data_IF_074459223285
#
_entry.id   IF_074459223285
#
_cell.length_a   1.000
_cell.length_b   1.000
_cell.length_c   1.000
_cell.angle_alpha   90.00
_cell.angle_beta   90.00
_cell.angle_gamma   90.00
#
_symmetry.space_group_name_H-M   'P 1'
#
loop_
_entity.id
_entity.type
_entity.pdbx_description
1 polymer ?
#
# COMPACT_ATOMS: atom_id res chain seq x y z
N UNK A 1 -26.48 20.22 -7.64
CA UNK A 1 -24.75 20.78 -6.58
C UNK A 1 -24.51 19.53 -6.05
N UNK A 2 -25.44 19.31 -4.86
CA UNK A 2 -25.37 18.54 -4.14
C UNK A 2 -25.51 17.05 -4.18
N UNK A 3 -25.88 16.87 -5.19
CA UNK A 3 -25.45 15.34 -5.20
C UNK A 3 -23.78 14.98 -5.59
N UNK A 4 -23.41 15.86 -6.83
CA UNK A 4 -21.42 15.28 -6.47
C UNK A 4 -21.03 15.40 -5.26
N UNK A 5 -21.45 16.63 -4.16
CA UNK A 5 -20.59 16.59 -2.78
C UNK A 5 -21.21 15.67 -2.26
N UNK A 6 -22.65 15.28 -2.44
CA UNK A 6 -22.59 13.83 -1.61
C UNK A 6 -22.11 12.54 -2.05
N UNK A 7 -21.95 12.45 -3.12
CA UNK A 7 -21.34 11.03 -3.94
C UNK A 7 -19.35 11.10 -3.27
N UNK A 8 -19.04 11.91 -3.00
CA UNK A 8 -17.58 12.38 -2.40
C UNK A 8 -17.94 11.80 -1.64
N UNK A 9 -19.05 12.41 -0.52
CA UNK A 9 -18.48 12.46 1.36
C UNK A 9 -18.62 10.43 1.42
N UNK A 10 -19.69 10.11 0.27
CA UNK A 10 -20.22 8.82 0.41
C UNK A 10 -18.73 7.81 -0.04
N UNK A 11 -18.09 8.24 -1.02
CA UNK A 11 -17.00 7.71 -1.20
C UNK A 11 -15.48 7.60 -0.39
N UNK A 12 -15.23 8.93 -0.10
CA UNK A 12 -14.29 9.45 1.29
C UNK A 12 -15.10 8.55 2.04
N UNK A 13 -16.25 8.29 2.64
CA UNK A 13 -16.58 7.31 4.23
C UNK A 13 -16.38 6.11 3.51
N UNK A 14 -16.32 5.23 2.97
CA UNK A 14 -15.78 4.10 1.88
C UNK A 14 -14.89 4.03 2.74
N UNK A 15 -14.11 4.50 1.90
CA UNK A 15 -12.39 4.68 1.86
C UNK A 15 -11.76 4.27 3.33
N UNK A 16 -12.66 5.43 4.33
CA UNK A 16 -12.22 5.67 5.60
C UNK A 16 -12.25 4.03 6.37
N UNK A 17 -13.62 3.75 5.92
CA UNK A 17 -14.15 2.41 6.73
C UNK A 17 -13.67 1.40 6.33
N UNK A 18 -12.70 0.91 5.09
CA UNK A 18 -11.93 0.25 4.81
C UNK A 18 -10.97 0.19 5.63
N UNK A 19 -10.14 1.39 4.95
CA UNK A 19 -9.02 1.81 5.91
C UNK A 19 -9.31 1.37 7.38
N UNK A 20 -9.75 1.45 8.09
CA UNK A 20 -10.22 1.26 9.50
C UNK A 20 -10.08 0.25 9.63
N UNK A 21 -10.71 -0.93 8.99
CA UNK A 21 -11.30 -2.36 8.96
C UNK A 21 -9.76 -3.29 8.63
N UNK A 22 -8.96 -2.54 8.03
CA UNK A 22 -7.28 -3.35 8.04
C UNK A 22 -6.71 -2.62 8.24
N UNK A 23 -6.45 -1.73 9.11
CA UNK A 23 -5.21 -1.17 9.34
C UNK A 23 -4.45 -1.43 10.36
N UNK A 24 -4.75 -1.96 11.66
CA UNK A 24 -3.69 -3.27 11.73
C UNK A 24 -2.85 -3.97 11.25
N UNK A 25 -3.42 -4.42 9.79
CA UNK A 25 -2.79 -5.23 8.28
C UNK A 25 -2.21 -4.03 7.86
N UNK A 26 -2.20 -2.79 7.41
CA UNK A 26 -1.37 -2.13 7.03
C UNK A 26 -0.45 -1.59 7.89
N UNK A 27 -0.22 -1.79 8.71
CA UNK A 27 0.92 -1.47 10.02
C UNK A 27 1.71 -2.27 9.49
N UNK A 28 1.47 -3.64 9.29
CA UNK A 28 2.29 -4.65 9.17
C UNK A 28 3.32 -5.17 7.72
N UNK A 29 1.97 -4.67 7.16
CA UNK A 29 2.24 -4.25 5.63
C UNK A 29 3.49 -3.35 5.52
N UNK A 30 3.50 -2.22 6.32
CA UNK A 30 4.88 -1.32 6.31
C UNK A 30 5.83 -1.91 6.94
N UNK A 31 5.81 -2.49 8.16
CA UNK A 31 6.94 -3.22 8.59
C UNK A 31 7.82 -4.15 8.02
N UNK A 32 6.56 -5.04 7.03
CA UNK A 32 7.23 -6.20 6.45
C UNK A 32 7.95 -5.38 4.97
N UNK A 33 7.24 -4.25 4.55
CA UNK A 33 8.38 -3.54 3.31
C UNK A 33 9.41 -3.07 4.01
N UNK A 34 9.46 -2.48 4.46
CA UNK A 34 10.76 -1.71 5.36
C UNK A 34 12.03 -2.88 5.46
N UNK A 35 11.32 -4.01 6.56
CA UNK A 35 12.49 -5.05 6.84
C UNK A 35 13.00 -5.76 5.70
N UNK A 36 12.42 -5.92 3.94
CA UNK A 36 12.77 -6.51 2.88
C UNK A 36 13.45 -5.55 2.16
N UNK A 37 13.30 -4.21 2.38
CA UNK A 37 14.05 -3.13 1.51
C UNK A 37 15.29 -2.48 2.21
N UNK A 38 15.78 -3.03 3.17
CA UNK A 38 16.81 -2.63 3.97
C UNK A 38 17.84 -3.12 2.95
N UNK A 39 19.11 -1.95 2.18
CA UNK A 39 19.74 -2.72 1.81
C UNK A 39 21.34 -1.98 2.07
N UNK A 40 22.01 -2.38 1.86
CA UNK A 40 23.76 -2.54 2.17
C UNK A 40 24.16 -0.88 0.92
N UNK A 41 23.44 -0.58 -0.15
CA UNK A 41 23.66 0.54 -1.05
C UNK A 41 23.29 1.49 -0.98
N UNK A 42 23.38 3.01 -0.06
CA UNK A 42 23.03 3.53 0.56
C UNK A 42 22.02 4.51 -0.66
N UNK A 43 22.72 4.49 -2.02
CA UNK A 43 21.56 5.41 -2.82
C UNK A 43 20.36 4.46 -2.95
N UNK A 44 20.24 3.03 -2.93
CA UNK A 44 18.95 2.03 -2.93
C UNK A 44 18.23 2.34 -1.64
N UNK A 45 18.60 2.61 -0.53
CA UNK A 45 18.02 2.79 0.34
C UNK A 45 17.10 4.22 0.50
N UNK A 46 18.31 5.23 0.26
CA UNK A 46 17.65 6.61 -0.21
C UNK A 46 16.33 6.43 -0.86
N UNK A 47 17.04 6.08 -2.38
CA UNK A 47 15.30 6.21 -3.24
C UNK A 47 14.35 5.26 -2.62
N UNK A 48 14.92 4.40 -1.78
CA UNK A 48 13.79 3.44 -1.56
C UNK A 48 12.79 4.16 -0.30
N UNK A 49 13.56 4.41 0.41
CA UNK A 49 12.87 5.55 2.04
C UNK A 49 11.63 6.83 1.16
N UNK A 50 12.97 7.21 -0.19
CA UNK A 50 11.75 8.20 -0.87
C UNK A 50 10.50 7.73 -1.33
N UNK A 51 10.49 6.70 -1.96
CA UNK A 51 9.18 6.46 -2.21
C UNK A 51 8.44 6.05 -1.02
N UNK A 52 8.61 5.27 -0.50
CA UNK A 52 8.19 4.70 0.86
C UNK A 52 7.51 5.84 1.21
N UNK A 53 7.93 6.75 1.66
CA UNK A 53 7.74 8.00 2.28
C UNK A 53 6.41 8.85 1.23
N UNK A 54 6.78 9.12 -0.30
CA UNK A 54 6.35 9.54 -1.22
C UNK A 54 4.93 8.32 -2.06
N UNK A 55 5.01 7.58 -0.91
CA UNK A 55 4.16 6.31 -1.88
C UNK A 55 2.49 6.74 -2.02
N UNK A 56 2.03 7.41 -1.46
CA UNK A 56 0.51 7.46 -1.59
C UNK A 56 -0.18 6.77 -0.57
N UNK A 57 -1.40 6.50 -0.89
CA UNK A 57 -2.64 6.41 0.15
C UNK A 57 -2.38 4.13 0.15
N UNK A 58 -1.07 3.64 -0.09
CA UNK A 58 -1.36 1.95 -0.04
C UNK A 58 -2.25 1.59 -0.58
N UNK A 59 -3.35 1.98 -2.05
CA UNK A 59 -4.35 1.44 -2.32
C UNK A 59 -4.25 0.09 -2.55
N UNK A 60 -2.85 -0.31 -3.27
CA UNK A 60 -3.13 -2.04 -3.60
C UNK A 60 -3.03 -2.70 -2.55
N UNK A 61 -2.14 -2.18 -1.56
CA UNK A 61 -2.21 -3.47 -0.36
C UNK A 61 -3.25 -3.04 0.58
N UNK A 62 -4.48 -2.08 0.63
CA UNK A 62 -5.65 -1.49 0.73
C UNK A 62 -6.43 -2.44 0.21
N UNK A 63 -6.75 -2.82 -1.52
CA UNK A 63 -7.25 -3.64 -1.93
C UNK A 63 -6.82 -5.06 -1.88
N UNK A 64 -5.52 -5.07 -1.71
CA UNK A 64 -5.73 -6.64 -1.30
C UNK A 64 -5.99 -7.56 -0.14
N UNK A 65 -5.91 -6.66 1.15
CA UNK A 65 -6.27 -7.07 2.67
C UNK A 65 -7.72 -6.67 2.69
N UNK A 66 -8.54 -5.93 2.06
CA UNK A 66 -9.59 -5.74 2.12
C UNK A 66 -10.40 -6.98 1.19
N UNK A 67 -9.74 -7.40 -0.32
CA UNK A 67 -10.58 -8.74 -0.49
C UNK A 67 -9.94 -10.31 -0.21
N UNK A 68 -8.92 -10.24 0.85
CA UNK A 68 -8.60 -11.10 1.69
C UNK A 68 -10.04 -11.09 2.44
N UNK A 69 -10.11 -10.48 3.72
CA UNK A 69 -11.40 -9.94 4.49
C UNK A 69 -12.66 -10.43 3.94
N UNK A 70 -12.76 -9.97 2.73
CA UNK A 70 -14.45 -10.02 2.26
C UNK A 70 -14.08 -11.43 1.68
N UNK A 71 -13.17 -12.62 1.40
CA UNK A 71 -12.76 -14.01 1.71
C UNK A 71 -13.07 -14.81 2.66
N UNK A 72 -12.95 -14.06 3.82
CA UNK A 72 -13.28 -14.68 5.07
C UNK A 72 -11.91 -15.33 5.55
N UNK A 73 -10.54 -14.51 5.23
CA UNK A 73 -8.97 -14.25 5.73
C UNK A 73 -9.20 -13.97 6.77
N UNK A 74 -8.81 -14.67 8.22
CA UNK A 74 -8.68 -14.08 9.01
C UNK A 74 -7.63 -14.19 10.12
N UNK A 75 -7.22 -15.44 9.85
CA UNK A 75 -5.81 -15.70 10.45
C UNK A 75 -4.36 -15.92 9.43
N UNK A 76 -3.48 -15.43 9.72
CA UNK A 76 -2.28 -15.81 9.22
C UNK A 76 -1.82 -14.44 8.75
N UNK A 77 -0.96 -14.92 8.19
CA UNK A 77 0.27 -13.52 7.28
C UNK A 77 0.10 -13.71 5.90
N UNK A 78 -0.37 -14.23 5.10
CA UNK A 78 -0.52 -14.72 3.86
C UNK A 78 -0.65 -13.66 3.17
N UNK A 79 -2.28 -12.63 3.40
CA UNK A 79 -2.73 -11.60 3.22
C UNK A 79 -1.74 -9.52 2.82
N UNK A 80 -1.03 -10.59 4.13
CA UNK A 80 0.25 -8.78 4.38
C UNK A 80 1.33 -9.22 3.42
N UNK A 81 2.10 -10.58 3.56
CA UNK A 81 2.80 -10.85 2.31
C UNK A 81 2.47 -10.50 1.42
N UNK A 82 1.26 -11.23 0.76
CA UNK A 82 0.83 -10.28 -0.87
C UNK A 82 0.68 -8.76 -0.94
N UNK A 83 0.18 -8.23 0.39
CA UNK A 83 0.26 -6.65 0.09
C UNK A 83 0.93 -6.33 -0.35
N UNK A 84 2.28 -6.53 0.58
CA UNK A 84 3.99 -5.81 0.94
C UNK A 84 4.20 -6.53 -0.51
N UNK A 85 4.36 -7.41 -1.32
CA UNK A 85 4.37 -7.90 -2.92
C UNK A 85 4.20 -7.27 -4.06
N UNK A 86 2.54 -6.99 -3.49
CA UNK A 86 1.93 -5.43 -4.74
C UNK A 86 2.23 -4.85 -4.66
N UNK A 87 2.85 -4.02 -3.65
CA UNK A 87 3.61 -2.66 -3.31
C UNK A 87 4.85 -2.85 -3.46
N UNK A 88 5.78 -3.65 -3.26
CA UNK A 88 7.01 -3.82 -4.03
C UNK A 88 7.13 -3.95 -5.11
N UNK A 89 6.38 -4.48 -5.79
CA UNK A 89 6.45 -5.04 -7.46
C UNK A 89 5.99 -3.48 -8.17
N UNK A 90 5.14 -2.33 -7.66
CA UNK A 90 4.61 -1.09 -7.80
C UNK A 90 5.77 0.04 -7.94
N UNK A 91 6.45 0.14 -6.68
CA UNK A 91 7.39 0.47 -6.34
C UNK A 91 8.64 0.17 -7.26
N UNK A 92 8.69 -0.85 -7.46
CA UNK A 92 10.33 -0.96 -8.27
C UNK A 92 9.69 -0.70 -9.42
N UNK A 93 8.42 -0.90 -10.36
CA UNK A 93 8.10 -0.66 -11.81
C UNK A 93 8.20 0.76 -11.95
N UNK A 94 7.93 1.89 -10.96
CA UNK A 94 7.85 3.42 -10.78
C UNK A 94 9.25 3.39 -10.67
N UNK A 95 10.41 2.99 -10.12
CA UNK A 95 11.70 2.83 -10.26
C UNK A 95 12.19 3.14 -11.08
N UNK A 96 12.31 1.73 -12.06
CA UNK A 96 12.90 1.25 -13.10
C UNK A 96 12.54 2.69 -14.11
N UNK A 97 10.94 2.48 -14.18
CA UNK A 97 10.64 4.11 -14.96
C UNK A 97 11.35 4.94 -15.07
N UNK A 98 11.63 5.92 -14.13
CA UNK A 98 12.44 6.82 -13.53
C UNK A 98 14.05 6.44 -13.96
N UNK A 99 14.32 5.86 -13.83
CA UNK A 99 15.76 5.46 -14.09
C UNK A 99 15.83 5.44 -15.54
N UNK A 100 15.34 5.15 -16.38
CA UNK A 100 14.82 5.07 -17.57
C UNK A 100 14.42 5.76 -18.64
N UNK A 101 13.34 6.68 -18.11
CA UNK A 101 13.11 7.84 -19.07
C UNK A 101 13.59 8.90 -18.65
N UNK A 102 14.57 9.10 -17.56
CA UNK A 102 15.49 10.13 -17.27
C UNK A 102 16.57 10.11 -17.77
#
# INVERSE_FOLDING_TARGET
MGTVVQLKNKINNSYSELKSSVEDKLILVEERIKSKLSSKVELVDEMTSYHLRTGGKRLRALLTLGSAKLCGYQKGSRDVNLAACVELIHAATLMHYSCCVN
#
